data_IF_280959629464
#
_entry.id   IF_280959629464
#
_cell.length_a   1.000
_cell.length_b   1.000
_cell.length_c   1.000
_cell.angle_alpha   90.00
_cell.angle_beta   90.00
_cell.angle_gamma   90.00
#
_symmetry.space_group_name_H-M   'P 1'
#
loop_
_entity.id
_entity.type
_entity.pdbx_description
1 polymer ?
#
# COMPACT_ATOMS: atom_id res chain seq x y z
N UNK A 1 -55.28 31.30 28.03
CA UNK A 1 -53.58 31.17 27.55
C UNK A 1 -52.52 31.64 28.37
N UNK A 2 -52.05 30.55 28.85
CA UNK A 2 -50.71 31.00 29.72
C UNK A 2 -49.48 30.70 28.74
N UNK A 3 -48.68 31.97 29.02
CA UNK A 3 -47.53 32.24 28.08
C UNK A 3 -46.61 31.25 29.12
N UNK A 4 -45.84 30.26 28.37
CA UNK A 4 -44.69 29.40 28.95
C UNK A 4 -43.35 30.27 28.94
N UNK A 5 -42.90 30.63 30.09
CA UNK A 5 -41.99 31.71 30.13
C UNK A 5 -40.32 30.82 29.51
N UNK A 6 -40.04 31.03 28.52
CA UNK A 6 -39.03 30.45 27.51
C UNK A 6 -37.77 30.99 28.26
N UNK A 7 -37.67 31.61 29.36
CA UNK A 7 -36.77 31.86 30.15
C UNK A 7 -35.98 30.66 30.94
N UNK A 8 -36.72 29.71 31.19
CA UNK A 8 -36.82 28.54 31.72
C UNK A 8 -36.00 27.57 31.28
N UNK A 9 -36.01 27.69 30.04
CA UNK A 9 -35.80 26.65 29.31
C UNK A 9 -34.38 26.55 28.09
N UNK A 10 -33.99 27.88 28.29
CA UNK A 10 -32.20 28.70 27.67
C UNK A 10 -31.17 28.07 28.49
N UNK A 11 -31.03 27.46 29.99
CA UNK A 11 -30.02 27.23 30.41
C UNK A 11 -29.96 26.15 30.34
N UNK A 12 -31.29 24.76 30.19
CA UNK A 12 -31.07 23.50 30.32
C UNK A 12 -31.33 22.87 28.74
N UNK A 13 -30.92 23.96 27.67
CA UNK A 13 -30.75 23.79 26.33
C UNK A 13 -28.78 24.20 26.06
N UNK A 14 -28.33 24.65 26.82
CA UNK A 14 -26.81 25.19 27.16
C UNK A 14 -26.47 24.28 27.46
N UNK A 15 -26.77 23.49 28.45
CA UNK A 15 -25.81 22.67 29.31
C UNK A 15 -26.19 21.16 28.51
N UNK A 16 -27.22 21.32 27.50
CA UNK A 16 -27.61 19.54 26.80
C UNK A 16 -26.61 19.91 25.84
N UNK A 17 -26.05 20.98 25.01
CA UNK A 17 -25.51 21.69 23.83
C UNK A 17 -24.16 21.40 24.36
N UNK A 18 -23.59 21.96 25.20
CA UNK A 18 -22.26 21.70 26.10
C UNK A 18 -21.74 20.16 26.52
N UNK A 19 -23.01 19.55 26.93
CA UNK A 19 -22.60 18.14 27.39
C UNK A 19 -22.60 17.25 26.10
N UNK A 20 -23.38 17.28 24.77
CA UNK A 20 -23.20 17.42 23.77
C UNK A 20 -21.76 17.35 23.41
N UNK A 21 -21.34 18.68 23.01
CA UNK A 21 -19.70 18.94 22.71
C UNK A 21 -18.92 18.44 23.31
N UNK A 22 -18.95 18.12 24.74
CA UNK A 22 -18.03 17.16 25.44
C UNK A 22 -18.18 15.87 24.94
N UNK A 23 -18.71 15.17 24.77
CA UNK A 23 -19.74 13.92 24.52
C UNK A 23 -18.37 13.61 22.92
N UNK A 24 -18.69 14.99 21.95
CA UNK A 24 -17.84 14.63 20.22
C UNK A 24 -16.50 14.72 20.52
N UNK A 25 -16.19 15.78 21.28
CA UNK A 25 -14.83 15.41 22.07
C UNK A 25 -13.59 14.25 21.92
N UNK A 26 -14.74 13.32 22.34
CA UNK A 26 -13.97 12.26 23.21
C UNK A 26 -12.91 11.56 22.32
N UNK A 27 -12.69 11.53 21.08
CA UNK A 27 -11.76 10.32 20.06
C UNK A 27 -10.24 10.43 20.28
N UNK A 28 -9.70 11.84 21.09
CA UNK A 28 -8.26 12.04 21.61
C UNK A 28 -7.31 10.96 22.03
N UNK A 29 -8.21 10.11 22.99
CA UNK A 29 -7.31 8.59 23.54
C UNK A 29 -7.67 7.30 22.79
N UNK A 30 -8.08 6.96 21.66
CA UNK A 30 -8.26 6.29 20.95
C UNK A 30 -7.06 6.05 20.52
N UNK A 31 -6.04 6.53 19.80
CA UNK A 31 -5.15 6.20 18.74
C UNK A 31 -4.13 5.75 19.40
N UNK A 32 -3.02 5.66 20.57
CA UNK A 32 -2.17 5.45 21.03
C UNK A 32 -2.12 3.85 21.28
N UNK A 33 -1.85 3.40 19.83
CA UNK A 33 -1.48 1.61 19.80
C UNK A 33 -0.31 1.59 20.10
N UNK A 34 0.26 0.76 20.74
CA UNK A 34 2.07 0.44 21.08
C UNK A 34 2.72 -0.21 19.70
N UNK A 35 3.75 0.23 19.23
CA UNK A 35 4.33 -0.12 17.80
C UNK A 35 4.55 -1.53 18.06
N UNK A 36 4.22 -2.82 16.77
CA UNK A 36 4.51 -3.89 16.57
C UNK A 36 6.00 -4.26 16.90
N UNK A 37 5.79 -5.88 17.38
CA UNK A 37 7.13 -5.66 18.53
C UNK A 37 8.40 -6.09 17.36
N UNK A 38 8.18 -6.24 15.82
CA UNK A 38 9.09 -6.08 14.96
C UNK A 38 9.13 -5.03 14.22
N UNK A 39 8.36 -3.94 14.46
CA UNK A 39 8.56 -2.62 13.81
C UNK A 39 9.93 -2.37 13.46
N UNK A 40 10.33 -1.60 14.37
CA UNK A 40 11.95 -0.96 14.55
C UNK A 40 12.89 -2.11 15.30
N UNK A 41 12.71 -3.15 15.60
CA UNK A 41 13.62 -4.18 16.26
C UNK A 41 13.99 -5.24 15.10
N UNK A 42 15.16 -5.47 15.29
CA UNK A 42 15.81 -6.50 14.05
C UNK A 42 15.99 -7.94 14.67
N UNK A 43 16.00 -8.87 13.35
CA UNK A 43 16.10 -10.43 13.69
C UNK A 43 17.32 -10.48 14.47
N UNK A 44 17.36 -11.21 15.45
CA UNK A 44 18.75 -11.86 15.92
C UNK A 44 19.92 -12.17 14.93
N UNK A 45 19.19 -13.25 13.91
CA UNK A 45 19.68 -13.60 13.28
C UNK A 45 20.41 -12.52 11.89
N UNK A 46 21.35 -12.08 11.49
CA UNK A 46 21.60 -11.31 11.03
C UNK A 46 21.41 -11.91 8.87
N UNK A 47 21.56 -12.71 8.94
CA UNK A 47 21.25 -13.26 7.36
C UNK A 47 19.90 -13.29 7.49
N UNK A 48 18.89 -13.71 8.25
CA UNK A 48 17.38 -13.41 8.07
C UNK A 48 17.01 -12.32 8.30
N UNK A 49 17.67 -11.14 8.89
CA UNK A 49 17.24 -9.55 8.74
C UNK A 49 17.55 -8.99 7.63
N UNK A 50 18.73 -9.39 6.88
CA UNK A 50 18.97 -9.05 6.06
C UNK A 50 18.10 -9.62 4.59
N UNK A 51 17.51 -10.63 4.43
CA UNK A 51 16.45 -10.98 3.84
C UNK A 51 15.39 -10.20 3.90
N UNK A 52 14.77 -9.63 5.66
CA UNK A 52 13.92 -8.92 5.87
C UNK A 52 13.72 -8.08 5.10
N UNK A 53 14.75 -7.22 5.28
CA UNK A 53 15.19 -5.79 4.66
C UNK A 53 15.16 -5.66 3.12
N UNK A 54 15.73 -6.52 2.39
CA UNK A 54 15.72 -6.80 1.10
C UNK A 54 14.52 -6.63 0.50
N UNK A 55 13.36 -7.67 1.08
CA UNK A 55 12.12 -7.85 0.78
C UNK A 55 11.00 -6.34 1.05
N UNK A 56 11.43 -5.84 2.33
CA UNK A 56 10.67 -4.26 2.71
C UNK A 56 10.96 -3.12 1.42
N UNK A 57 12.18 -3.23 1.14
CA UNK A 57 12.28 -2.41 0.16
C UNK A 57 11.48 -2.44 -1.25
N UNK A 58 11.60 -3.59 -1.29
CA UNK A 58 10.29 -3.87 -2.67
C UNK A 58 8.78 -3.89 -2.21
N UNK A 59 8.49 -3.92 -0.69
CA UNK A 59 7.16 -3.56 -0.72
C UNK A 59 6.36 -2.21 -0.52
N UNK A 60 5.22 -1.79 -0.44
CA UNK A 60 4.54 -0.58 -0.93
C UNK A 60 4.17 -0.42 0.55
N UNK A 61 3.92 0.95 0.98
CA UNK A 61 3.30 1.33 2.55
C UNK A 61 2.13 1.63 1.31
N UNK A 62 0.89 0.87 1.76
CA UNK A 62 -0.20 1.24 1.66
C UNK A 62 -1.35 2.37 1.42
N UNK A 63 -0.76 2.89 2.78
CA UNK A 63 -1.24 4.17 2.74
C UNK A 63 -0.18 5.23 2.59
N UNK A 64 0.74 4.73 2.14
CA UNK A 64 2.02 5.86 1.97
C UNK A 64 1.67 6.27 0.60
N UNK A 65 1.78 7.80 0.08
CA UNK A 65 2.22 7.99 -1.14
C UNK A 65 3.72 7.31 -2.09
N UNK A 66 3.13 6.08 -2.36
CA UNK A 66 4.30 5.50 -3.37
C UNK A 66 6.19 5.31 -2.38
N UNK A 67 5.74 5.38 -0.75
CA UNK A 67 6.65 5.22 0.02
C UNK A 67 7.12 3.17 -0.12
N UNK A 68 8.29 2.68 0.16
CA UNK A 68 8.53 1.55 0.75
C UNK A 68 8.03 1.46 2.03
N UNK A 69 7.84 0.11 2.27
CA UNK A 69 7.65 0.18 4.18
C UNK A 69 9.18 0.22 4.79
N UNK A 70 10.01 0.00 4.16
CA UNK A 70 11.56 -0.17 4.66
C UNK A 70 11.49 1.59 5.15
N UNK A 71 10.91 2.49 4.15
CA UNK A 71 11.48 4.03 4.80
C UNK A 71 10.53 4.85 4.95
N UNK A 72 9.03 4.19 5.18
CA UNK A 72 7.84 5.00 6.08
C UNK A 72 8.44 4.79 7.25
N UNK A 73 7.87 5.77 8.32
CA UNK A 73 7.46 5.93 9.59
C UNK A 73 6.02 5.74 9.73
N UNK A 74 5.33 5.54 8.95
CA UNK A 74 3.92 5.20 9.03
C UNK A 74 3.55 4.30 10.09
N UNK A 75 2.24 4.33 11.06
CA UNK A 75 2.58 3.07 11.48
C UNK A 75 1.92 1.63 10.94
N UNK A 76 1.34 1.96 9.53
CA UNK A 76 1.29 0.58 8.82
C UNK A 76 2.30 0.26 8.65
N UNK A 77 3.29 1.10 7.38
CA UNK A 77 4.47 0.27 7.41
C UNK A 77 5.19 -0.50 8.55
N UNK A 78 5.51 0.28 9.81
CA UNK A 78 5.61 -0.70 10.97
C UNK A 78 5.35 -1.64 11.47
N UNK A 79 3.71 -2.43 10.94
CA UNK A 79 3.08 -3.36 11.36
C UNK A 79 3.21 -4.01 9.88
N UNK A 80 3.78 -3.38 8.73
CA UNK A 80 4.10 -4.82 7.77
C UNK A 80 5.50 -5.38 8.12
N UNK A 81 6.55 -3.93 8.46
CA UNK A 81 7.92 -4.66 8.88
C UNK A 81 7.81 -5.73 9.75
N UNK A 82 6.77 -5.63 11.25
CA UNK A 82 7.06 -6.38 12.28
C UNK A 82 6.35 -7.85 11.25
N UNK A 83 5.21 -7.97 10.66
CA UNK A 83 4.59 -9.06 9.89
C UNK A 83 5.73 -9.64 9.09
N UNK A 84 6.55 -8.96 7.86
CA UNK A 84 7.74 -9.51 7.12
C UNK A 84 8.51 -10.32 7.91
N UNK A 85 9.25 -9.61 9.15
CA UNK A 85 10.22 -9.88 10.02
C UNK A 85 9.97 -11.61 10.74
N UNK A 86 8.57 -11.30 11.05
CA UNK A 86 7.76 -13.07 11.63
C UNK A 86 7.59 -13.69 10.71
N UNK A 87 7.44 -13.29 9.66
CA UNK A 87 7.39 -14.93 8.62
C UNK A 87 8.90 -15.23 8.16
N UNK A 88 9.29 -14.64 7.99
CA UNK A 88 11.22 -14.69 7.80
C UNK A 88 11.83 -15.84 9.08
N UNK A 89 11.32 -14.90 10.19
CA UNK A 89 11.69 -15.73 11.54
C UNK A 89 11.11 -17.20 11.54
N UNK A 90 9.53 -17.05 11.53
CA UNK A 90 9.15 -18.61 11.63
C UNK A 90 9.49 -19.61 10.07
N UNK A 91 10.13 -18.77 8.82
CA UNK A 91 11.16 -19.89 8.15
C UNK A 91 10.97 -20.26 6.87
N UNK A 92 9.83 -18.41 6.89
CA UNK A 92 9.25 -18.45 4.91
C UNK A 92 10.57 -17.71 4.27
N UNK A 93 10.69 -17.80 3.36
CA UNK A 93 11.62 -17.07 2.07
C UNK A 93 10.78 -16.01 1.84
N UNK A 94 11.65 -15.05 1.01
CA UNK A 94 11.12 -13.64 0.84
C UNK A 94 10.16 -13.52 -0.36
N UNK A 95 10.33 -14.39 -1.13
CA UNK A 95 9.02 -14.73 -2.19
C UNK A 95 7.53 -15.55 -1.61
N UNK A 96 7.72 -16.01 -0.49
CA UNK A 96 6.37 -16.78 0.05
C UNK A 96 5.90 -15.61 1.06
N UNK A 97 6.51 -14.52 1.56
CA UNK A 97 6.43 -13.89 1.94
C UNK A 97 5.58 -12.12 1.31
N UNK A 98 5.91 -12.61 0.32
CA UNK A 98 6.15 -11.31 -1.04
C UNK A 98 4.48 -11.82 -1.38
N UNK A 99 4.60 -13.14 -1.89
CA UNK A 99 3.04 -14.03 -2.25
C UNK A 99 1.92 -14.34 -1.13
N UNK A 100 2.12 -14.06 -0.04
CA UNK A 100 1.36 -13.99 1.23
C UNK A 100 0.50 -12.54 1.12
N UNK A 101 1.40 -11.27 1.08
CA UNK A 101 1.21 -10.23 1.01
C UNK A 101 0.12 -9.80 -0.24
N UNK A 102 0.68 -10.16 -1.15
CA UNK A 102 -0.27 -10.07 -2.52
C UNK A 102 -1.51 -10.94 -2.68
N UNK A 103 -1.76 -11.95 -1.89
CA UNK A 103 -2.31 -13.26 -1.72
C UNK A 103 -3.87 -11.92 -0.96
N UNK A 104 -3.24 -11.52 -0.11
CA UNK A 104 -4.35 -10.45 0.87
C UNK A 104 -4.88 -8.91 0.85
N UNK A 105 -3.50 -8.24 0.10
CA UNK A 105 -3.88 -6.73 -0.08
C UNK A 105 -3.32 -6.51 -1.57
N UNK A 106 -3.29 -7.79 -2.93
CA UNK A 106 -3.23 -7.44 -4.34
C UNK A 106 -2.17 -7.11 -4.63
N UNK A 107 -1.67 -6.93 -5.94
CA UNK A 107 -0.64 -6.92 -6.45
C UNK A 107 0.33 -5.30 -6.26
N UNK A 108 -0.59 -4.45 -5.66
CA UNK A 108 0.05 -3.35 -5.40
C UNK A 108 0.85 -2.87 -3.97
N UNK A 109 0.84 -3.88 -3.52
CA UNK A 109 1.71 -4.38 -2.03
C UNK A 109 3.16 -4.55 -2.50
N UNK A 110 3.47 -4.47 -3.72
CA UNK A 110 4.82 -4.91 -4.35
C UNK A 110 4.87 -3.81 -5.36
N UNK A 111 5.94 -3.25 -5.73
CA UNK A 111 7.32 -3.12 -6.51
C UNK A 111 7.48 -3.75 -7.99
N UNK A 112 6.96 -4.99 -7.86
CA UNK A 112 7.80 -6.26 -8.44
C UNK A 112 6.42 -7.08 -8.73
N UNK A 113 5.33 -6.72 -9.80
CA UNK A 113 4.27 -6.94 -9.81
C UNK A 113 4.31 -8.94 -10.47
N UNK A 114 3.91 -9.88 -9.77
CA UNK A 114 4.00 -10.86 -10.62
C UNK A 114 3.50 -11.22 -12.03
N UNK A 115 4.26 -11.52 -12.82
CA UNK A 115 3.84 -12.09 -14.26
C UNK A 115 1.96 -13.25 -13.98
N UNK A 116 1.12 -12.95 -14.30
CA UNK A 116 0.50 -13.63 -13.91
C UNK A 116 -0.72 -13.78 -15.26
N UNK A 117 -1.31 -14.80 -15.96
CA UNK A 117 -2.23 -14.83 -17.37
C UNK A 117 -2.98 -13.22 -17.08
N UNK A 118 -3.80 -12.46 -16.34
CA UNK A 118 -3.75 -10.85 -16.62
C UNK A 118 -3.06 -10.03 -16.20
N UNK A 119 -1.80 -10.09 -15.63
CA UNK A 119 -0.47 -9.12 -15.82
C UNK A 119 -0.24 -9.11 -17.43
N UNK A 120 0.12 -10.59 -17.74
CA UNK A 120 0.99 -10.87 -19.18
C UNK A 120 0.77 -9.72 -20.63
N UNK A 121 -0.58 -9.62 -21.27
CA UNK A 121 -0.60 -8.33 -22.10
C UNK A 121 0.30 -7.66 -21.70
N UNK A 122 0.25 -7.01 -20.30
CA UNK A 122 1.01 -5.61 -19.66
C UNK A 122 2.28 -5.37 -20.61
N UNK A 123 3.12 -6.29 -20.14
CA UNK A 123 4.33 -7.00 -20.71
C UNK A 123 4.53 -7.92 -21.61
N UNK A 124 3.95 -8.27 -22.51
CA UNK A 124 4.19 -8.05 -24.31
C UNK A 124 3.80 -7.49 -24.76
N UNK A 125 2.82 -6.31 -24.71
CA UNK A 125 2.61 -5.36 -25.43
C UNK A 125 3.77 -4.60 -25.69
N UNK A 126 4.76 -4.27 -25.02
CA UNK A 126 5.83 -3.21 -26.04
C UNK A 126 6.53 -4.66 -26.72
N UNK A 127 7.28 -5.67 -26.55
CA UNK A 127 7.34 -6.66 -27.78
C UNK A 127 6.50 -6.63 -28.76
N UNK A 128 5.05 -7.12 -28.55
CA UNK A 128 4.11 -7.33 -29.87
C UNK A 128 4.35 -5.82 -30.88
N UNK A 129 4.46 -4.56 -30.34
CA UNK A 129 4.45 -3.15 -31.31
C UNK A 129 5.56 -2.86 -31.32
N UNK A 130 7.01 -3.50 -30.93
CA UNK A 130 8.06 -3.36 -31.39
C UNK A 130 7.88 -4.41 -32.70
N UNK A 131 7.41 -5.67 -32.85
CA UNK A 131 7.40 -6.33 -33.64
C UNK A 131 6.77 -6.38 -35.04
N UNK A 132 5.27 -5.36 -34.56
CA UNK A 132 4.80 -4.91 -35.48
C UNK A 132 5.23 -3.24 -36.09
N UNK A 133 6.40 -3.01 -35.33
CA UNK A 133 7.14 -1.81 -36.30
C UNK A 133 7.98 -1.62 -36.67
N UNK A 134 8.81 -3.32 -36.57
CA UNK A 134 10.03 -3.79 -37.94
C UNK A 134 9.21 -4.20 -38.99
N UNK A 135 7.87 -4.97 -38.46
CA UNK A 135 7.66 -4.90 -39.62
C UNK A 135 6.81 -4.45 -40.65
N UNK A 136 6.33 -3.50 -40.39
CA UNK A 136 6.02 -2.00 -41.25
C UNK A 136 6.92 -1.74 -42.44
N UNK A 137 8.18 -1.20 -41.25
CA UNK A 137 9.26 0.03 -41.39
C UNK A 137 10.30 -1.62 -43.02
N UNK A 138 10.06 -2.60 -42.57
CA UNK A 138 10.60 -3.69 -43.53
C UNK A 138 9.95 -3.76 -45.10
N UNK A 139 8.62 -3.53 -44.58
CA UNK A 139 7.16 -3.30 -45.93
C UNK A 139 7.44 -2.68 -46.91
N UNK A 140 7.68 -1.30 -46.07
CA UNK A 140 7.98 -0.13 -46.99
C UNK A 140 8.96 0.27 -47.67
N UNK A 141 10.10 0.04 -47.14
CA UNK A 141 11.54 -0.07 -47.60
C UNK A 141 11.23 -1.44 -48.53
N UNK A 142 10.90 -2.47 -49.12
CA UNK A 142 10.62 -3.23 -49.87
C UNK A 142 9.88 -2.61 -51.19
N UNK A 143 8.61 -1.80 -50.72
CA UNK A 143 8.05 -1.16 -51.81
C UNK A 143 9.06 0.13 -52.73
N UNK A 144 9.59 0.90 -52.21
CA UNK A 144 10.52 1.47 -52.29
C UNK A 144 11.10 1.07 -53.38
N UNK A 145 12.27 -0.22 -52.99
CA UNK A 145 13.21 -0.50 -53.74
C UNK A 145 12.51 -1.19 -55.67
N UNK A 146 11.70 -1.74 -55.16
CA UNK A 146 10.73 -2.47 -56.55
C UNK A 146 10.00 -1.02 -57.13
N UNK A 147 9.39 0.26 -56.97
CA UNK A 147 9.34 1.32 -57.57
C UNK A 147 10.79 2.00 -58.52
N UNK A 148 11.88 1.78 -58.31
CA UNK A 148 13.13 2.29 -58.61
C UNK A 148 13.95 1.97 -59.60
N UNK A 149 13.81 0.60 -59.50
CA UNK A 149 13.88 -0.47 -61.14
C UNK A 149 12.18 -0.21 -62.05
#
# INVERSE_FOLDING_TARGET
MAQRPVSALLPRMLAALAASLLALASPATAQTRPPADYANVQLRDPAKEAEAKALMETLRCLVCQGQSIADSDADMAGDMRSLVRQRIAAGDNATQVRDWLVARYGDYVTYDPPMSAVTLPLWLTPIALLAIGIWIARSSFRRRRRRHK
#
